data_IF_084753619151
#
_entry.id   IF_084753619151
#
_cell.length_a   1.000
_cell.length_b   1.000
_cell.length_c   1.000
_cell.angle_alpha   90.00
_cell.angle_beta   90.00
_cell.angle_gamma   90.00
#
_symmetry.space_group_name_H-M   'P 1'
#
loop_
_entity.id
_entity.type
_entity.pdbx_description
1 polymer ?
#
# COMPACT_ATOMS: atom_id res chain seq x y z
N UNK A 1 18.34 11.62 -1.14
CA UNK A 1 17.51 10.45 -0.20
C UNK A 1 16.70 9.88 -0.76
N UNK A 2 16.78 8.68 -1.16
CA UNK A 2 15.55 8.08 -2.15
C UNK A 2 14.32 8.26 -1.47
N UNK A 3 13.13 8.45 -2.26
CA UNK A 3 12.32 8.67 -1.70
C UNK A 3 10.64 7.34 -2.37
N UNK A 4 10.12 6.85 -0.95
CA UNK A 4 8.84 5.70 -2.53
C UNK A 4 7.92 5.90 -1.44
N UNK A 5 6.92 5.48 -1.92
CA UNK A 5 5.55 5.03 -1.74
C UNK A 5 4.94 3.49 -1.40
N UNK A 6 4.75 3.45 -0.29
CA UNK A 6 3.75 2.09 -0.38
C UNK A 6 2.37 2.05 -0.48
N UNK A 7 1.84 1.34 -1.48
CA UNK A 7 1.17 0.94 -1.72
C UNK A 7 0.05 -0.29 -1.45
N UNK A 8 -1.23 -0.72 -0.55
CA UNK A 8 -1.85 -1.84 -0.30
C UNK A 8 -0.75 -1.97 0.69
N UNK A 9 -0.21 -0.68 2.01
CA UNK A 9 0.46 -0.72 3.04
C UNK A 9 0.72 -2.12 4.12
N UNK A 10 -0.52 -2.33 4.02
CA UNK A 10 -0.59 -3.30 4.64
C UNK A 10 0.04 -2.28 6.31
N UNK A 11 0.18 -3.43 7.48
CA UNK A 11 0.39 -3.07 8.63
C UNK A 11 2.35 -2.26 8.33
N UNK A 12 2.71 -2.01 7.44
CA UNK A 12 3.90 -1.36 6.39
C UNK A 12 5.21 -2.20 7.17
N UNK A 13 4.78 -3.47 6.60
CA UNK A 13 6.03 -4.09 6.52
C UNK A 13 7.61 -3.80 5.08
N UNK A 14 6.91 -3.24 3.74
CA UNK A 14 7.63 -2.49 3.23
C UNK A 14 8.15 -1.32 3.83
N UNK A 15 7.37 -0.39 4.54
CA UNK A 15 8.19 1.01 4.84
C UNK A 15 8.97 0.95 5.80
N UNK A 16 9.12 -0.16 6.43
CA UNK A 16 9.83 -0.63 7.92
C UNK A 16 11.28 -1.39 7.20
N UNK A 17 10.98 -1.95 6.16
CA UNK A 17 12.23 -2.22 5.47
C UNK A 17 13.17 -1.15 4.76
N UNK A 18 12.53 -0.59 3.88
CA UNK A 18 13.45 0.50 3.24
C UNK A 18 13.70 1.92 4.50
N UNK A 19 12.89 2.29 5.72
CA UNK A 19 13.43 3.20 6.46
C UNK A 19 14.91 2.32 7.07
N UNK A 20 15.10 1.69 7.17
CA UNK A 20 16.23 0.36 7.63
C UNK A 20 17.54 1.13 7.02
N UNK A 21 17.36 1.31 5.45
CA UNK A 21 18.13 1.45 4.27
C UNK A 21 18.31 3.17 4.16
N UNK A 22 17.61 4.16 4.87
CA UNK A 22 17.70 5.11 5.02
C UNK A 22 17.11 6.21 4.04
N UNK A 23 15.68 4.81 4.04
CA UNK A 23 14.80 5.73 2.52
C UNK A 23 13.58 6.85 2.97
N UNK A 24 13.05 7.39 2.72
CA UNK A 24 11.84 8.07 2.97
C UNK A 24 10.37 7.89 2.73
N UNK A 25 9.67 7.29 3.41
CA UNK A 25 8.18 7.29 2.80
C UNK A 25 7.37 8.66 2.41
N UNK A 26 7.02 9.19 1.57
CA UNK A 26 6.63 9.98 1.12
C UNK A 26 4.88 9.80 0.71
N UNK A 27 4.06 8.67 0.82
CA UNK A 27 2.97 8.31 0.61
C UNK A 27 2.76 7.04 0.85
N UNK A 28 1.58 6.57 1.37
CA UNK A 28 1.22 5.38 1.48
C UNK A 28 -0.68 5.24 1.81
N UNK A 29 -1.39 4.43 1.19
CA UNK A 29 -2.21 3.83 0.87
C UNK A 29 -2.75 2.44 0.71
N UNK A 30 -3.83 2.41 1.74
CA UNK A 30 -4.29 0.89 1.83
C UNK A 30 -5.81 1.36 2.64
N UNK A 31 -6.81 0.49 2.23
CA UNK A 31 -8.26 0.75 2.45
C UNK A 31 -8.31 0.31 3.53
N UNK A 32 -8.37 -0.87 4.03
CA UNK A 32 -8.50 -1.02 6.13
C UNK A 32 -7.91 0.03 6.46
N UNK A 33 -9.38 0.36 7.35
CA UNK A 33 -9.18 1.01 8.46
C UNK A 33 -8.52 0.56 9.88
N UNK A 34 -8.90 -0.83 9.94
CA UNK A 34 -8.19 -1.12 11.28
C UNK A 34 -6.38 -1.39 10.91
N UNK A 35 -5.99 -1.61 9.76
CA UNK A 35 -4.78 -1.46 9.31
C UNK A 35 -3.90 -0.08 9.29
N UNK A 36 -5.17 0.86 8.55
CA UNK A 36 -4.65 2.31 9.00
C UNK A 36 -4.04 3.13 10.57
N UNK A 37 -5.07 2.55 11.46
CA UNK A 37 -5.13 2.94 12.71
C UNK A 37 -3.74 2.43 13.25
N UNK A 38 -3.53 0.94 13.09
CA UNK A 38 -1.77 0.43 12.97
C UNK A 38 -1.10 0.69 12.65
N UNK A 39 -1.13 1.20 11.41
CA UNK A 39 0.03 1.85 10.92
C UNK A 39 0.21 3.64 11.28
N UNK A 40 -0.59 4.36 11.78
CA UNK A 40 -0.77 5.22 12.28
C UNK A 40 -0.01 4.88 13.68
N UNK A 41 -0.07 3.89 14.65
CA UNK A 41 0.46 4.30 16.06
C UNK A 41 1.94 3.64 15.86
N UNK A 42 2.73 2.97 14.56
CA UNK A 42 3.67 2.17 14.22
C UNK A 42 4.61 4.07 14.01
N UNK A 43 3.80 4.27 12.94
CA UNK A 43 4.74 5.34 12.11
C UNK A 43 4.71 6.73 12.05
N UNK A 44 3.21 7.32 13.18
CA UNK A 44 3.01 8.57 13.28
C UNK A 44 2.07 8.95 12.11
N UNK A 45 1.92 8.23 10.93
CA UNK A 45 1.27 8.81 9.75
C UNK A 45 -0.18 8.03 9.26
N UNK A 46 -1.34 8.24 8.96
CA UNK A 46 -2.33 7.55 8.25
C UNK A 46 -2.34 7.74 7.07
N UNK A 47 -2.32 6.16 6.94
CA UNK A 47 -2.30 6.37 4.96
C UNK A 47 -3.83 6.56 4.55
N UNK A 48 -4.02 6.88 3.17
CA UNK A 48 -4.53 7.86 2.74
C UNK A 48 -5.87 7.31 1.99
N UNK A 49 -6.13 5.86 2.49
CA UNK A 49 -7.19 4.76 2.22
C UNK A 49 -7.55 4.30 0.37
N UNK A 50 -8.72 4.22 -0.14
CA UNK A 50 -8.74 3.99 -1.19
C UNK A 50 -7.90 4.45 -1.86
N UNK A 51 -6.70 3.85 -2.79
CA UNK A 51 -6.46 4.05 -3.73
C UNK A 51 -6.76 4.38 -5.40
N UNK A 52 -8.03 4.14 -5.48
CA UNK A 52 -8.60 3.90 -6.70
C UNK A 52 -9.61 5.70 -6.88
N UNK A 53 -9.77 5.94 -5.16
CA UNK A 53 -10.12 7.18 -5.43
C UNK A 53 -8.93 7.99 -5.50
N UNK A 54 -8.10 8.37 -5.34
CA UNK A 54 -6.88 9.50 -5.15
C UNK A 54 -6.43 9.43 -6.19
N UNK A 55 -6.38 10.80 -6.92
CA UNK A 55 -5.54 11.45 -8.74
C UNK A 55 -4.22 10.94 -8.19
N UNK A 56 -3.44 10.48 -9.64
CA UNK A 56 -2.25 10.22 -9.57
C UNK A 56 -1.08 11.70 -9.59
N UNK A 57 -1.84 12.57 -9.80
CA UNK A 57 -1.53 14.16 -9.97
C UNK A 57 -0.95 14.38 -7.84
N UNK A 58 -1.77 13.55 -7.52
CA UNK A 58 -1.98 14.09 -6.09
C UNK A 58 -0.85 12.94 -5.44
N UNK A 59 -0.36 12.07 -5.87
CA UNK A 59 0.99 11.29 -5.45
C UNK A 59 2.35 11.74 -5.76
N UNK A 60 3.22 12.23 -4.53
CA UNK A 60 4.54 12.90 -4.21
C UNK A 60 4.89 12.41 -5.28
N UNK A 61 5.95 13.14 -6.19
CA UNK A 61 7.45 12.46 -6.73
C UNK A 61 8.42 11.33 -5.99
N UNK A 62 8.04 10.15 -6.19
CA UNK A 62 9.16 9.39 -5.61
C UNK A 62 10.04 8.11 -6.87
N UNK A 63 10.99 7.60 -6.20
CA UNK A 63 11.96 7.04 -7.02
C UNK A 63 11.69 5.75 -7.04
N UNK A 64 10.83 5.15 -5.84
CA UNK A 64 10.38 4.05 -5.37
C UNK A 64 9.02 3.83 -5.28
N UNK A 65 8.21 2.18 -6.08
CA UNK A 65 6.70 2.28 -5.81
C UNK A 65 6.78 0.61 -5.39
N UNK A 66 6.49 0.52 -4.03
CA UNK A 66 5.94 -0.73 -3.74
C UNK A 66 4.50 -1.00 -3.60
N UNK A 67 4.05 -1.81 -3.42
CA UNK A 67 2.60 -2.74 -4.25
C UNK A 67 2.24 -3.99 -3.21
N UNK A 68 2.25 -4.08 -2.19
CA UNK A 68 1.17 -5.56 -1.64
C UNK A 68 0.06 -5.59 -2.30
N UNK A 69 0.13 -5.36 -3.72
CA UNK A 69 -1.44 -5.89 -3.99
C UNK A 69 -2.34 -7.14 -3.56
N UNK A 70 -3.47 -7.43 -3.44
CA UNK A 70 -4.56 -8.69 -3.26
C UNK A 70 -3.78 -9.28 -4.43
N UNK A 71 -3.55 -10.97 -3.38
CA UNK A 71 -2.68 -12.10 -4.05
C UNK A 71 -3.92 -13.33 -4.22
N UNK A 72 -5.11 -12.92 -3.55
CA UNK A 72 -6.44 -14.06 -3.76
C UNK A 72 -7.11 -14.08 -4.97
N UNK A 73 -6.92 -13.37 -5.98
CA UNK A 73 -7.06 -13.52 -7.44
C UNK A 73 -6.09 -14.47 -7.95
N UNK A 74 -5.34 -14.89 -7.88
CA UNK A 74 -3.85 -15.66 -8.02
C UNK A 74 -3.49 -17.03 -7.09
N UNK A 75 -4.14 -17.01 -5.96
CA UNK A 75 -3.34 -17.61 -4.81
C UNK A 75 -4.18 -19.38 -5.30
N UNK A 76 -3.98 -20.36 -5.02
CA UNK A 76 -3.92 -21.76 -5.46
C UNK A 76 -4.94 -22.18 -4.44
N UNK A 77 -5.10 -21.46 -3.24
CA UNK A 77 -6.11 -21.50 -2.32
C UNK A 77 -7.13 -20.60 -2.67
N UNK A 78 -7.03 -19.77 -3.33
CA UNK A 78 -8.08 -18.83 -4.14
C UNK A 78 -8.93 -19.52 -5.44
N UNK A 79 -9.84 -19.03 -5.51
CA UNK A 79 -10.68 -19.50 -6.63
C UNK A 79 -9.73 -19.22 -8.24
N UNK A 80 -8.67 -18.44 -7.94
CA UNK A 80 -7.90 -18.58 -9.20
C UNK A 80 -8.43 -17.82 -10.62
N UNK A 81 -9.41 -16.47 -10.04
CA UNK A 81 -10.64 -15.86 -11.44
C UNK A 81 -9.75 -14.85 -11.95
N UNK A 82 -8.48 -14.54 -11.56
CA UNK A 82 -7.61 -13.80 -11.70
C UNK A 82 -8.35 -12.26 -11.75
N UNK A 83 -7.57 -11.59 -12.79
CA UNK A 83 -8.38 -9.95 -13.08
C UNK A 83 -9.73 -9.47 -12.36
N UNK A 84 -10.84 -10.48 -13.33
CA UNK A 84 -11.65 -10.44 -12.50
C UNK A 84 -12.59 -10.30 -10.84
N UNK A 85 -11.59 -10.82 -10.71
CA UNK A 85 -11.83 -11.24 -9.43
C UNK A 85 -10.99 -10.12 -8.37
N UNK A 86 -9.85 -9.15 -8.46
CA UNK A 86 -8.88 -7.94 -8.28
C UNK A 86 -9.85 -6.79 -7.99
N UNK A 87 -10.70 -6.34 -9.21
CA UNK A 87 -11.53 -5.56 -8.72
C UNK A 87 -12.74 -5.65 -7.48
N UNK A 88 -12.78 -6.64 -6.98
CA UNK A 88 -13.96 -6.54 -5.98
C UNK A 88 -12.72 -6.41 -4.30
N UNK A 89 -11.59 -6.57 -4.48
CA UNK A 89 -10.33 -6.22 -3.19
C UNK A 89 -10.20 -4.68 -3.57
N UNK A 90 -10.57 -4.30 -4.49
CA UNK A 90 -9.51 -2.92 -5.11
C UNK A 90 -10.64 -1.81 -4.50
N UNK A 91 -12.14 -2.21 -3.97
CA UNK A 91 -12.91 -1.48 -3.56
C UNK A 91 -13.37 -1.60 -1.82
#
# INVERSE_FOLDING_TARGET
>A
MYKFIDLFCGIGGFRKALETKGFECVFSSDIDKDVQEAYKRNFGDKPYGNITEISETKIPKHDILCAGFPCQSFSISGKKLGIIMVDSFMK
#
